data_IF_679021949013
#
_entry.id   IF_679021949013
#
_cell.length_a   1.000
_cell.length_b   1.000
_cell.length_c   1.000
_cell.angle_alpha   90.00
_cell.angle_beta   90.00
_cell.angle_gamma   90.00
#
_symmetry.space_group_name_H-M   'P 1'
#
loop_
_entity.id
_entity.type
_entity.pdbx_description
1 polymer ?
#
# COMPACT_ATOMS: atom_id res chain seq x y z
N UNK A 1 -13.12 24.96 -43.33
CA UNK A 1 -11.36 23.89 -43.72
C UNK A 1 -10.47 25.46 -44.41
N UNK A 2 -10.15 24.91 -42.88
CA UNK A 2 -8.60 26.34 -42.22
C UNK A 2 -7.72 25.65 -43.03
N UNK A 3 -6.67 26.88 -43.49
CA UNK A 3 -5.50 25.89 -43.93
C UNK A 3 -4.13 25.88 -42.97
N UNK A 4 -4.90 26.37 -41.70
CA UNK A 4 -3.30 26.27 -40.58
C UNK A 4 -3.20 24.73 -40.10
N UNK A 5 -3.30 23.37 -40.44
CA UNK A 5 -2.85 22.79 -39.92
C UNK A 5 -1.88 22.01 -40.55
N UNK A 6 -1.00 22.56 -41.45
CA UNK A 6 0.38 22.09 -42.53
C UNK A 6 1.23 22.81 -41.54
N UNK A 7 1.76 23.02 -40.04
CA UNK A 7 2.88 22.89 -40.16
C UNK A 7 3.41 21.66 -39.76
N UNK A 8 4.26 20.93 -39.73
CA UNK A 8 4.78 19.88 -39.25
C UNK A 8 5.62 20.47 -38.20
N UNK A 9 5.24 19.72 -36.70
CA UNK A 9 5.72 19.93 -35.60
C UNK A 9 7.15 19.12 -36.28
N UNK A 10 8.26 19.72 -36.48
CA UNK A 10 9.62 19.24 -36.09
C UNK A 10 10.29 19.10 -34.29
N UNK A 11 9.68 18.26 -34.19
CA UNK A 11 10.31 17.95 -32.30
C UNK A 11 11.96 18.22 -32.41
N UNK A 12 12.16 19.02 -31.66
CA UNK A 12 13.46 19.07 -31.10
C UNK A 12 13.74 17.60 -30.76
N UNK A 13 13.76 17.20 -31.04
CA UNK A 13 14.97 15.49 -30.52
C UNK A 13 15.99 16.10 -30.59
N UNK A 14 16.70 16.58 -29.82
CA UNK A 14 17.89 16.20 -28.89
C UNK A 14 17.13 15.32 -28.17
N UNK A 15 17.78 13.52 -28.60
CA UNK A 15 17.57 12.36 -27.18
C UNK A 15 17.71 13.03 -25.75
N UNK A 16 17.09 13.42 -25.19
CA UNK A 16 17.74 14.14 -24.00
C UNK A 16 17.87 12.54 -23.27
N UNK A 17 19.71 12.25 -23.10
CA UNK A 17 19.55 11.07 -22.25
C UNK A 17 19.35 11.35 -20.70
N UNK A 18 18.01 10.43 -20.63
CA UNK A 18 17.38 10.14 -19.17
C UNK A 18 18.15 9.51 -18.46
N UNK A 19 19.05 8.68 -18.74
CA UNK A 19 19.91 7.76 -18.10
C UNK A 19 20.59 8.90 -16.66
N UNK A 20 21.20 9.75 -17.63
CA UNK A 20 21.88 10.92 -16.81
C UNK A 20 21.23 11.57 -15.58
N UNK A 21 19.94 11.83 -15.77
CA UNK A 21 18.68 12.05 -15.14
C UNK A 21 18.65 12.47 -13.64
N UNK A 22 18.70 13.02 -12.74
CA UNK A 22 18.77 12.38 -11.25
C UNK A 22 17.48 12.95 -10.73
N UNK A 23 16.56 11.44 -11.10
CA UNK A 23 15.20 11.62 -10.55
C UNK A 23 14.91 12.53 -9.22
N UNK A 24 15.83 12.27 -8.13
CA UNK A 24 15.56 12.83 -6.45
C UNK A 24 15.75 14.19 -6.73
N UNK A 25 17.28 14.48 -7.38
CA UNK A 25 17.11 15.99 -7.75
C UNK A 25 16.39 16.84 -8.43
N UNK A 26 15.68 16.31 -9.34
CA UNK A 26 14.65 16.66 -10.07
C UNK A 26 13.47 17.24 -9.13
N UNK A 27 12.83 16.01 -8.35
CA UNK A 27 12.02 16.33 -7.17
C UNK A 27 12.25 17.14 -6.51
N UNK A 28 13.10 17.29 -5.72
CA UNK A 28 13.66 17.89 -4.49
C UNK A 28 13.52 19.65 -6.04
N UNK A 29 14.45 19.96 -6.75
CA UNK A 29 13.93 21.76 -7.26
C UNK A 29 12.62 21.86 -7.29
N UNK A 30 11.63 21.21 -7.68
CA UNK A 30 10.25 21.53 -7.98
C UNK A 30 10.26 21.70 -6.37
N UNK A 31 10.27 21.20 -5.41
CA UNK A 31 10.17 21.68 -4.07
C UNK A 31 10.65 22.79 -3.83
N UNK A 32 11.39 23.93 -4.46
CA UNK A 32 11.41 25.06 -3.84
C UNK A 32 12.64 25.55 -2.70
N UNK A 33 12.98 24.79 -2.63
CA UNK A 33 13.18 24.19 -1.13
C UNK A 33 12.93 24.39 -0.12
N UNK A 34 11.49 24.13 0.18
CA UNK A 34 10.40 23.78 1.60
C UNK A 34 10.72 23.08 2.16
N UNK A 35 11.33 21.35 1.48
CA UNK A 35 11.73 20.78 2.21
C UNK A 35 13.52 20.17 2.43
N UNK A 36 14.19 19.78 3.41
CA UNK A 36 15.30 19.28 3.49
C UNK A 36 16.07 18.27 2.47
N UNK A 37 16.54 17.94 1.85
CA UNK A 37 16.90 17.25 0.83
C UNK A 37 16.61 15.17 1.27
N UNK A 38 16.03 14.57 0.80
CA UNK A 38 16.47 13.42 1.65
C UNK A 38 17.93 12.22 1.18
N UNK A 39 18.47 12.74 0.60
CA UNK A 39 20.47 13.10 0.28
C UNK A 39 20.56 13.27 1.83
N UNK A 40 19.94 14.10 2.21
CA UNK A 40 20.76 14.51 3.46
C UNK A 40 21.47 13.56 4.69
N UNK A 41 20.05 12.41 4.06
CA UNK A 41 20.15 11.62 5.28
C UNK A 41 20.49 10.81 5.31
N UNK A 42 20.55 10.01 3.35
CA UNK A 42 21.63 9.22 2.99
C UNK A 42 22.95 9.20 3.37
N UNK A 43 23.41 10.43 4.07
CA UNK A 43 24.87 10.48 3.91
C UNK A 43 25.33 10.39 5.78
N UNK A 44 24.39 10.48 6.44
CA UNK A 44 24.52 10.44 7.60
C UNK A 44 25.11 9.21 8.85
N UNK A 45 24.86 7.66 7.90
CA UNK A 45 24.69 6.73 8.80
C UNK A 45 22.96 6.62 9.77
N UNK A 46 22.37 7.22 9.86
CA UNK A 46 21.40 7.42 10.35
C UNK A 46 20.39 6.77 9.66
N UNK A 47 20.35 6.63 8.28
CA UNK A 47 18.99 5.31 7.55
C UNK A 47 18.62 4.20 8.56
N UNK A 48 20.02 3.86 8.83
CA UNK A 48 20.03 2.03 9.01
C UNK A 48 19.96 1.77 10.86
N UNK A 49 20.01 3.35 11.67
CA UNK A 49 20.13 3.03 13.06
C UNK A 49 18.48 3.17 13.86
N UNK A 50 18.06 2.16 14.57
CA UNK A 50 17.21 2.52 15.63
C UNK A 50 16.94 3.77 16.23
N UNK A 51 16.02 4.21 16.09
CA UNK A 51 15.79 5.26 17.51
C UNK A 51 16.09 5.41 18.62
N UNK A 52 17.20 5.55 19.47
CA UNK A 52 16.86 5.91 20.84
C UNK A 52 15.42 5.49 21.55
N UNK A 53 14.63 6.15 21.21
CA UNK A 53 13.36 6.46 22.15
C UNK A 53 12.25 7.03 21.00
N UNK A 54 10.86 5.91 21.19
CA UNK A 54 10.29 5.90 20.32
C UNK A 54 9.16 7.09 20.94
N UNK A 55 9.79 8.51 19.99
CA UNK A 55 8.57 9.41 19.58
C UNK A 55 7.26 9.02 18.96
N UNK A 56 5.98 8.70 19.44
CA UNK A 56 4.65 8.27 18.96
C UNK A 56 4.22 10.27 19.26
N UNK A 57 4.56 11.07 18.14
CA UNK A 57 3.63 11.96 17.82
C UNK A 57 2.34 11.37 17.57
N UNK A 58 1.72 11.99 18.54
CA UNK A 58 0.36 11.39 18.16
C UNK A 58 -1.05 12.42 17.12
N UNK A 59 -0.35 13.12 16.43
CA UNK A 59 -1.03 14.18 15.53
C UNK A 59 -1.79 12.84 14.21
N UNK A 60 -2.92 12.42 14.54
CA UNK A 60 -3.43 11.13 13.84
C UNK A 60 -4.40 12.55 12.66
N UNK A 61 -4.77 12.27 11.84
CA UNK A 61 -5.84 12.81 10.75
C UNK A 61 -5.33 14.00 10.36
N UNK A 62 -3.71 14.45 10.53
CA UNK A 62 -3.52 15.71 9.87
C UNK A 62 -3.09 15.43 8.45
N UNK A 63 -3.49 16.27 7.18
CA UNK A 63 -2.67 16.00 5.88
C UNK A 63 -1.58 16.70 6.07
N UNK A 64 -0.10 16.31 5.29
CA UNK A 64 0.87 16.70 5.51
C UNK A 64 1.66 16.02 3.72
N UNK A 65 2.91 16.40 3.70
CA UNK A 65 3.59 15.08 2.47
C UNK A 65 2.92 13.93 2.86
N UNK A 66 3.38 13.15 1.59
CA UNK A 66 3.03 12.04 1.09
C UNK A 66 4.51 11.76 0.54
N UNK A 67 4.99 10.47 1.28
CA UNK A 67 5.67 9.37 0.41
C UNK A 67 5.12 8.63 -0.55
N UNK A 68 5.55 8.41 -1.42
CA UNK A 68 5.47 7.19 -2.57
C UNK A 68 6.89 6.29 -2.68
N UNK A 69 6.30 5.13 -1.93
CA UNK A 69 7.66 4.21 -1.59
C UNK A 69 7.37 3.17 -2.90
N UNK A 70 7.72 2.86 -3.75
CA UNK A 70 8.33 1.32 -4.30
C UNK A 70 9.28 0.44 -3.29
N UNK A 71 9.10 -0.83 -3.62
CA UNK A 71 9.58 -1.89 -2.89
C UNK A 71 10.17 -2.88 -4.40
N UNK A 72 11.58 -2.97 -4.18
CA UNK A 72 12.25 -3.22 -5.30
C UNK A 72 13.20 -4.47 -4.64
N UNK A 73 14.17 -5.32 -4.92
CA UNK A 73 14.69 -6.27 -4.74
C UNK A 73 16.55 -5.94 -5.62
N UNK A 74 17.35 -6.32 -5.15
CA UNK A 74 18.93 -6.01 -6.17
C UNK A 74 19.12 -6.82 -7.70
N UNK A 75 18.41 -7.94 -7.45
CA UNK A 75 17.83 -8.53 -8.79
C UNK A 75 16.95 -7.96 -9.96
N UNK A 76 16.57 -6.94 -9.60
CA UNK A 76 14.87 -6.11 -10.12
C UNK A 76 15.97 -5.57 -11.54
N UNK A 77 15.42 -6.56 -12.05
CA UNK A 77 15.38 -6.13 -13.82
C UNK A 77 14.70 -4.56 -14.51
N UNK A 78 15.37 -3.50 -14.66
CA UNK A 78 15.38 -2.03 -14.78
C UNK A 78 14.98 -1.93 -16.24
N UNK A 79 14.14 -2.83 -17.18
CA UNK A 79 13.98 -2.72 -18.91
C UNK A 79 13.59 -1.28 -19.05
N UNK A 80 13.94 -0.95 -20.52
CA UNK A 80 13.54 0.90 -20.86
C UNK A 80 11.44 0.87 -20.63
N UNK A 81 11.08 0.03 -21.03
CA UNK A 81 9.25 0.48 -20.75
C UNK A 81 9.44 0.27 -19.15
N UNK A 82 9.86 -0.38 -17.74
CA UNK A 82 9.76 0.01 -16.45
C UNK A 82 10.26 1.11 -16.19
N UNK A 83 11.82 1.69 -16.47
CA UNK A 83 12.03 2.76 -16.64
C UNK A 83 10.95 3.48 -17.27
N UNK A 84 10.99 3.66 -18.59
CA UNK A 84 9.78 4.55 -18.19
C UNK A 84 8.47 4.90 -17.87
N UNK A 85 7.67 4.08 -17.11
CA UNK A 85 7.02 3.54 -16.55
C UNK A 85 7.64 4.95 -14.87
N UNK A 86 8.54 4.63 -14.10
CA UNK A 86 9.18 5.25 -13.37
C UNK A 86 9.31 6.53 -13.23
N UNK A 87 9.54 6.84 -14.17
CA UNK A 87 9.28 8.51 -15.31
C UNK A 87 8.14 9.22 -15.11
N UNK A 88 7.32 8.08 -15.17
CA UNK A 88 6.03 8.96 -15.09
C UNK A 88 5.06 8.98 -14.23
N UNK A 89 5.70 7.90 -13.32
CA UNK A 89 5.13 7.93 -11.63
C UNK A 89 5.43 9.17 -11.46
N UNK A 90 7.20 9.24 -11.23
CA UNK A 90 7.60 10.59 -10.80
C UNK A 90 7.33 12.29 -11.21
N UNK A 91 7.06 12.10 -12.35
CA UNK A 91 6.35 12.93 -13.22
C UNK A 91 4.61 13.68 -13.12
N UNK A 92 4.32 12.67 -12.71
CA UNK A 92 2.48 12.47 -12.44
C UNK A 92 2.72 13.17 -11.23
N UNK A 93 3.11 12.37 -10.18
CA UNK A 93 3.10 12.57 -8.70
C UNK A 93 3.70 13.73 -8.60
N UNK A 94 5.16 13.72 -8.18
CA UNK A 94 6.22 14.71 -7.53
C UNK A 94 5.80 16.06 -8.46
N UNK A 95 6.21 15.99 -9.58
CA UNK A 95 6.57 17.19 -10.20
C UNK A 95 5.31 18.22 -9.90
N UNK A 96 4.13 17.34 -10.68
CA UNK A 96 3.11 17.70 -10.72
C UNK A 96 1.87 18.60 -9.72
N UNK A 97 2.54 17.57 -9.00
CA UNK A 97 1.94 17.96 -7.31
C UNK A 97 2.86 19.35 -6.79
N UNK A 98 3.64 20.07 -7.30
CA UNK A 98 4.75 20.96 -6.79
C UNK A 98 5.20 20.16 -5.41
N UNK A 99 5.55 18.67 -5.40
CA UNK A 99 6.19 18.53 -4.42
C UNK A 99 5.00 17.93 -3.06
N UNK A 100 3.86 17.63 -3.36
CA UNK A 100 3.31 17.14 -2.34
C UNK A 100 3.18 15.44 -2.47
N UNK A 101 3.55 15.02 -3.39
CA UNK A 101 4.17 13.56 -3.15
C UNK A 101 5.46 13.62 -3.39
N UNK A 102 6.56 12.56 -2.61
CA UNK A 102 7.95 12.39 -3.11
C UNK A 102 8.03 10.83 -3.37
N UNK A 103 8.66 10.62 -4.57
CA UNK A 103 8.89 8.93 -4.96
C UNK A 103 9.97 8.35 -4.52
N UNK A 104 9.68 7.66 -3.46
CA UNK A 104 11.49 7.11 -2.75
C UNK A 104 11.63 5.31 -3.59
N UNK A 105 13.07 4.47 -3.77
CA UNK A 105 12.88 3.01 -3.55
C UNK A 105 13.30 2.49 -2.84
N UNK A 106 12.63 1.23 -2.01
CA UNK A 106 13.30 0.60 -1.03
C UNK A 106 13.92 -0.54 -1.40
N UNK A 107 15.13 -0.81 -1.70
CA UNK A 107 15.90 -1.79 -2.39
C UNK A 107 16.62 -2.89 -1.24
N UNK A 108 15.82 -4.15 -1.50
CA UNK A 108 16.49 -5.00 -0.83
C UNK A 108 17.37 -5.73 -1.26
N UNK A 109 18.08 -5.83 -0.93
CA UNK A 109 19.84 -6.87 -1.27
C UNK A 109 20.37 -7.78 -0.63
N UNK A 110 19.47 -9.10 -1.36
CA UNK A 110 19.56 -10.23 -0.34
C UNK A 110 21.08 -10.55 0.27
N UNK A 111 21.97 -10.45 -0.41
CA UNK A 111 23.45 -10.66 0.25
C UNK A 111 23.17 -10.12 2.07
N UNK A 112 23.56 -10.55 2.85
CA UNK A 112 23.56 -10.15 3.59
C UNK A 112 25.35 -9.93 4.49
N UNK A 113 26.36 -10.25 3.44
CA UNK A 113 27.33 -10.22 3.92
C UNK A 113 28.14 -8.58 3.38
N UNK A 114 27.24 -7.68 3.04
CA UNK A 114 27.24 -6.59 2.40
C UNK A 114 26.96 -5.92 3.61
N UNK A 115 27.97 -5.32 4.32
CA UNK A 115 27.73 -4.52 5.47
C UNK A 115 27.34 -2.89 5.46
N UNK A 116 26.23 -2.54 4.61
CA UNK A 116 25.28 -1.64 4.21
C UNK A 116 25.47 -0.74 5.66
N UNK A 117 24.89 -1.00 6.38
CA UNK A 117 25.02 -0.31 7.70
C UNK A 117 26.28 0.45 8.39
N UNK A 118 27.04 -0.22 7.82
CA UNK A 118 28.91 0.11 8.84
C UNK A 118 29.87 0.51 7.30
N UNK A 119 29.57 0.04 6.42
CA UNK A 119 30.33 0.43 5.32
C UNK A 119 29.98 1.18 3.94
N UNK A 120 29.91 2.67 4.11
CA UNK A 120 29.72 3.67 2.95
C UNK A 120 30.36 3.13 1.52
N UNK A 121 31.66 2.78 1.57
CA UNK A 121 32.48 2.10 0.31
C UNK A 121 31.40 0.89 -0.14
N UNK A 122 31.02 0.01 0.55
CA UNK A 122 30.33 -1.38 0.07
C UNK A 122 28.57 -0.89 -0.31
N UNK A 123 28.19 -0.19 0.37
CA UNK A 123 26.75 0.51 0.21
C UNK A 123 26.60 1.61 -0.93
N UNK A 124 27.63 2.43 -1.43
CA UNK A 124 27.85 2.86 -2.58
C UNK A 124 28.23 1.92 -4.09
N UNK A 125 28.74 1.08 -3.84
CA UNK A 125 29.44 0.20 -4.97
C UNK A 125 27.55 -0.87 -5.01
N UNK A 126 27.32 -1.19 -3.72
CA UNK A 126 26.13 -1.74 -4.69
C UNK A 126 24.95 -1.02 -4.70
N UNK A 127 24.81 0.35 -4.69
CA UNK A 127 23.91 1.28 -5.20
C UNK A 127 24.20 1.08 -6.56
N UNK A 128 25.48 1.24 -7.18
CA UNK A 128 25.97 1.44 -8.33
C UNK A 128 25.58 0.49 -9.05
N UNK A 129 25.76 -0.91 -8.26
CA UNK A 129 25.62 -2.10 -9.17
C UNK A 129 24.13 -2.72 -9.16
N UNK A 130 23.18 -2.10 -8.46
CA UNK A 130 21.63 -2.01 -8.40
C UNK A 130 20.79 -1.39 -8.42
N UNK A 131 21.09 -0.52 -8.82
CA UNK A 131 19.98 0.65 -9.26
C UNK A 131 20.57 1.19 -10.71
N UNK A 132 19.87 1.98 -11.34
CA UNK A 132 20.59 2.72 -12.69
C UNK A 132 20.56 3.73 -12.12
N UNK A 133 22.11 4.60 -13.02
CA UNK A 133 21.99 5.95 -12.37
C UNK A 133 21.10 6.83 -12.01
N UNK A 134 19.78 6.68 -12.80
CA UNK A 134 18.98 7.96 -13.01
C UNK A 134 18.23 7.81 -11.33
N UNK A 135 18.59 6.46 -10.97
CA UNK A 135 17.52 6.74 -9.89
C UNK A 135 18.60 6.45 -8.27
N UNK A 136 19.26 6.64 -8.11
CA UNK A 136 20.11 6.12 -7.40
C UNK A 136 20.18 7.37 -6.33
N UNK A 137 19.60 8.55 -6.08
CA UNK A 137 19.23 9.49 -5.37
C UNK A 137 17.99 9.57 -4.96
N UNK A 138 17.01 8.32 -5.33
CA UNK A 138 15.46 8.43 -4.48
C UNK A 138 15.74 6.52 -4.09
N UNK A 139 16.63 5.99 -4.35
CA UNK A 139 17.07 4.46 -3.81
C UNK A 139 17.43 4.51 -2.78
N UNK A 140 16.78 3.71 -1.58
CA UNK A 140 17.59 3.08 -0.30
C UNK A 140 17.89 1.95 0.02
N UNK A 141 19.26 1.31 0.44
CA UNK A 141 18.93 0.02 0.26
C UNK A 141 19.00 -0.73 1.83
N UNK A 142 18.70 -1.86 1.94
CA UNK A 142 18.39 -2.56 3.21
C UNK A 142 18.68 -3.83 2.71
N UNK A 143 18.63 -4.82 3.85
CA UNK A 143 19.18 -6.13 3.70
C UNK A 143 18.61 -7.14 5.24
N UNK A 144 18.60 -8.11 5.43
CA UNK A 144 17.51 -8.61 6.76
C UNK A 144 18.87 -8.22 7.74
N UNK A 145 19.85 -8.11 7.91
CA UNK A 145 21.10 -7.38 8.71
C UNK A 145 20.63 -6.50 9.57
N UNK A 146 20.21 -5.17 8.75
CA UNK A 146 19.28 -4.16 8.93
C UNK A 146 18.15 -4.67 9.96
N UNK A 147 17.49 -5.59 9.12
CA UNK A 147 15.90 -5.65 9.68
C UNK A 147 16.51 -6.38 11.34
N UNK A 148 16.81 -6.92 11.48
CA UNK A 148 17.81 -7.68 12.64
C UNK A 148 17.98 -6.80 13.77
N UNK A 149 18.93 -6.11 13.57
CA UNK A 149 19.21 -4.80 14.11
C UNK A 149 18.03 -4.05 14.97
N UNK A 150 16.73 -3.67 13.47
CA UNK A 150 15.72 -2.95 14.74
C UNK A 150 15.16 -3.75 15.14
N UNK A 151 14.78 -4.65 14.64
CA UNK A 151 13.71 -5.90 15.25
C UNK A 151 14.16 -7.24 15.64
N UNK A 152 14.72 -6.71 17.10
CA UNK A 152 15.50 -8.11 17.80
C UNK A 152 15.12 -9.29 18.07
N UNK A 153 13.20 -8.84 18.27
CA UNK A 153 12.26 -9.55 18.83
C UNK A 153 11.61 -10.38 17.69
N UNK A 154 11.71 -10.17 16.73
CA UNK A 154 11.07 -10.41 15.38
C UNK A 154 12.02 -11.95 14.99
N UNK A 155 11.65 -13.06 14.74
CA UNK A 155 12.72 -13.99 14.05
C UNK A 155 12.63 -14.31 12.57
N UNK A 156 11.82 -13.71 11.94
CA UNK A 156 11.65 -14.01 10.60
C UNK A 156 11.59 -12.10 9.82
N UNK A 157 11.87 -11.87 9.10
CA UNK A 157 12.55 -10.60 8.25
C UNK A 157 11.96 -10.75 6.93
N UNK A 158 11.96 -11.91 6.38
CA UNK A 158 11.37 -12.10 4.66
C UNK A 158 10.85 -10.96 4.19
N UNK A 159 10.40 -10.66 3.11
CA UNK A 159 8.89 -9.72 2.39
C UNK A 159 7.53 -10.60 2.71
N UNK A 160 7.63 -11.71 2.97
CA UNK A 160 6.35 -12.51 3.17
C UNK A 160 5.66 -12.12 4.50
N UNK A 161 6.97 -12.36 5.56
CA UNK A 161 5.84 -12.18 6.75
C UNK A 161 6.02 -10.80 6.98
N UNK A 162 7.17 -9.92 6.74
CA UNK A 162 8.04 -8.44 7.44
C UNK A 162 8.11 -7.87 6.37
N UNK A 163 7.80 -7.72 5.51
CA UNK A 163 7.90 -6.26 4.35
C UNK A 163 7.61 -4.77 4.68
N UNK A 164 6.73 -4.94 5.66
CA UNK A 164 6.51 -3.14 5.85
C UNK A 164 7.64 -2.83 7.00
N UNK A 165 8.92 -3.98 7.25
CA UNK A 165 9.93 -3.52 8.00
C UNK A 165 10.82 -2.43 7.21
N UNK A 166 10.78 -2.18 6.42
CA UNK A 166 11.92 -0.99 5.73
C UNK A 166 10.76 0.04 5.34
N UNK A 167 10.20 -0.22 5.30
CA UNK A 167 8.74 1.13 5.26
C UNK A 167 8.24 1.93 7.08
N UNK A 168 8.44 1.14 7.68
CA UNK A 168 8.89 1.52 8.90
C UNK A 168 9.93 1.93 9.30
N UNK A 169 11.31 1.60 9.48
CA UNK A 169 12.87 2.30 9.33
C UNK A 169 12.49 3.69 8.56
N UNK A 170 11.67 3.71 7.34
CA UNK A 170 11.34 4.90 6.93
C UNK A 170 10.90 5.88 7.29
N UNK A 171 9.85 5.19 7.90
CA UNK A 171 8.69 6.49 8.49
C UNK A 171 9.25 6.97 9.87
N UNK A 172 10.25 6.53 10.71
CA UNK A 172 11.11 7.01 11.47
C UNK A 172 12.41 8.09 11.35
N UNK A 173 12.73 7.54 9.84
CA UNK A 173 13.79 8.51 9.15
C UNK A 173 13.39 10.02 8.33
N UNK A 174 12.28 9.41 7.76
CA UNK A 174 11.32 10.70 7.30
C UNK A 174 10.12 11.55 7.93
N UNK A 175 10.11 11.89 9.29
CA UNK A 175 9.41 12.11 10.07
C UNK A 175 8.55 12.97 9.22
N UNK A 176 8.77 13.77 8.49
CA UNK A 176 7.83 14.96 7.96
C UNK A 176 6.81 14.31 6.79
N UNK A 177 6.97 13.26 6.74
CA UNK A 177 6.24 12.47 5.27
C UNK A 177 5.01 12.30 6.63
N UNK A 178 3.90 12.74 6.73
CA UNK A 178 2.61 12.27 7.40
C UNK A 178 2.06 11.12 6.92
N UNK A 179 2.44 10.51 5.61
CA UNK A 179 1.35 9.27 5.07
C UNK A 179 2.65 8.68 3.71
N UNK A 180 2.74 7.85 3.76
CA UNK A 180 3.20 6.74 2.97
C UNK A 180 2.90 5.61 2.21
N UNK A 181 2.66 6.20 0.41
CA UNK A 181 1.81 4.95 -0.33
C UNK A 181 3.50 3.45 -0.31
N UNK A 182 2.70 2.70 -0.24
CA UNK A 182 3.59 1.25 -0.92
C UNK A 182 2.76 1.10 -1.86
N UNK A 183 3.62 0.90 -2.93
CA UNK A 183 3.35 0.36 -4.19
C UNK A 183 4.12 -0.68 -4.75
N UNK A 184 3.68 -1.76 -5.36
CA UNK A 184 4.74 -2.24 -6.00
C UNK A 184 4.83 -2.25 -7.41
N UNK A 185 6.33 -2.78 -7.73
CA UNK A 185 7.06 -2.16 -9.28
C UNK A 185 6.09 -2.93 -10.25
N UNK A 186 5.47 -3.65 -9.97
CA UNK A 186 4.60 -4.26 -11.19
C UNK A 186 3.23 -4.04 -11.47
N UNK A 187 3.15 -2.80 -10.30
CA UNK A 187 1.65 -2.18 -10.35
C UNK A 187 1.87 -1.25 -11.82
N UNK A 188 0.40 -1.13 -12.46
CA UNK A 188 -0.07 -0.27 -13.55
C UNK A 188 -0.95 0.40 -13.32
N UNK A 189 -1.41 1.65 -13.63
CA UNK A 189 -2.36 2.35 -13.85
C UNK A 189 -2.90 2.94 -14.95
N UNK A 190 -4.14 2.50 -15.63
CA UNK A 190 -4.36 2.92 -16.98
C UNK A 190 -5.21 4.46 -16.64
N UNK A 191 -4.71 5.29 -16.10
CA UNK A 191 -5.17 6.60 -15.37
C UNK A 191 -3.77 7.73 -15.09
N UNK A 192 -4.03 9.03 -14.92
CA UNK A 192 -2.84 9.63 -14.09
C UNK A 192 -2.81 9.65 -12.64
N UNK A 193 -1.83 9.09 -12.51
CA UNK A 193 -1.21 8.26 -11.08
C UNK A 193 -1.92 9.66 -10.11
N UNK A 194 -1.25 10.61 -10.08
CA UNK A 194 -1.55 11.38 -8.87
C UNK A 194 -3.05 11.65 -8.92
N UNK A 195 -4.09 11.94 -10.15
CA UNK A 195 -5.42 11.98 -9.93
C UNK A 195 -6.08 10.68 -9.35
N UNK A 196 -5.66 9.35 -9.46
CA UNK A 196 -6.15 8.38 -8.79
C UNK A 196 -5.46 8.16 -7.18
N UNK A 197 -4.30 8.42 -6.77
CA UNK A 197 -4.31 8.51 -5.33
C UNK A 197 -5.01 9.50 -4.61
N UNK A 198 -5.24 10.80 -5.10
CA UNK A 198 -5.66 12.12 -4.37
C UNK A 198 -7.30 11.60 -4.88
N UNK A 199 -7.85 10.69 -5.64
CA UNK A 199 -9.03 10.58 -5.29
C UNK A 199 -9.48 9.46 -4.30
N UNK A 200 -8.44 8.57 -4.40
CA UNK A 200 -8.46 7.44 -3.28
C UNK A 200 -8.27 8.02 -1.38
N UNK A 201 -7.35 9.06 -1.51
CA UNK A 201 -7.23 9.75 -0.53
C UNK A 201 -9.00 10.35 0.23
N UNK A 202 -9.34 11.19 -1.08
CA UNK A 202 -10.58 12.04 -1.10
C UNK A 202 -11.86 11.14 -0.60
N UNK A 203 -11.47 10.06 -1.17
CA UNK A 203 -13.20 8.96 -0.73
C UNK A 203 -12.77 8.65 0.60
N UNK A 204 -11.40 7.96 0.53
CA UNK A 204 -11.28 7.41 2.18
C UNK A 204 -11.39 8.81 3.32
N UNK A 205 -11.45 9.71 3.51
CA UNK A 205 -11.74 10.89 4.08
C UNK A 205 -13.35 11.39 3.94
N UNK A 206 -14.08 10.78 3.16
CA UNK A 206 -15.70 10.83 3.27
C UNK A 206 -16.24 9.84 3.89
N UNK A 207 -15.33 8.97 4.39
CA UNK A 207 -15.80 7.61 5.14
C UNK A 207 -16.39 8.00 6.14
N UNK A 208 -17.46 7.52 7.44
CA UNK A 208 -17.79 7.78 8.82
C UNK A 208 -16.77 5.98 9.26
N UNK A 209 -16.89 6.03 10.20
CA UNK A 209 -16.10 5.06 11.30
C UNK A 209 -17.41 4.12 11.50
N UNK A 210 -18.93 4.26 11.37
CA UNK A 210 -19.94 3.81 11.44
C UNK A 210 -19.45 2.26 10.29
N UNK A 211 -19.69 1.32 11.24
CA UNK A 211 -19.76 -0.21 10.51
C UNK A 211 -18.61 -0.08 9.01
N UNK A 212 -17.18 0.31 9.46
CA UNK A 212 -16.58 1.17 8.28
C UNK A 212 -15.81 -0.77 8.00
N UNK A 213 -15.17 -1.36 9.11
CA UNK A 213 -14.66 -2.53 9.14
C UNK A 213 -15.44 -3.32 8.37
N UNK A 214 -16.53 -3.45 8.24
CA UNK A 214 -17.64 -4.12 7.78
C UNK A 214 -17.69 -4.07 6.31
N UNK A 215 -17.95 -2.64 6.33
CA UNK A 215 -17.67 -2.26 5.05
C UNK A 215 -16.22 -2.51 3.84
N UNK A 216 -15.62 -2.49 4.81
CA UNK A 216 -14.13 -2.83 4.42
C UNK A 216 -14.06 -4.56 4.25
N UNK A 217 -14.52 -5.27 4.92
CA UNK A 217 -14.77 -6.74 4.81
C UNK A 217 -15.33 -6.82 3.59
N UNK A 218 -15.71 -6.21 2.35
CA UNK A 218 -16.96 -6.87 1.25
C UNK A 218 -16.12 -5.65 -0.38
N UNK A 219 -16.38 -6.42 -1.06
CA UNK A 219 -16.74 -5.89 -2.43
C UNK A 219 -18.39 -4.84 -2.25
N UNK A 220 -17.45 -3.72 -3.09
CA UNK A 220 -18.61 -3.35 -3.60
C UNK A 220 -18.87 -3.22 -4.95
N UNK A 221 -20.28 -3.90 -5.66
CA UNK A 221 -20.49 -4.43 -6.66
C UNK A 221 -21.55 -3.49 -7.37
N UNK A 222 -21.54 -2.72 -8.74
CA UNK A 222 -21.79 -1.13 -8.67
C UNK A 222 -22.94 -1.54 -8.88
N UNK A 223 -23.25 -2.29 -9.56
CA UNK A 223 -24.79 -2.74 -10.48
C UNK A 223 -26.00 -3.30 -9.55
N UNK A 224 -25.28 -3.66 -8.30
CA UNK A 224 -26.19 -4.50 -7.44
C UNK A 224 -26.69 -2.93 -6.48
N UNK A 225 -26.27 -1.50 -7.01
CA UNK A 225 -26.39 -0.28 -6.08
C UNK A 225 -26.60 0.81 -6.75
N UNK A 226 -27.19 0.16 -8.09
CA UNK A 226 -27.13 1.48 -9.18
C UNK A 226 -26.02 2.45 -9.39
N UNK A 227 -24.91 1.97 -9.22
CA UNK A 227 -23.85 3.04 -9.36
C UNK A 227 -23.56 3.15 -7.84
N UNK A 228 -24.90 3.76 -7.06
CA UNK A 228 -24.32 4.32 -5.38
C UNK A 228 -23.47 3.84 -4.70
N UNK A 229 -22.36 4.06 -4.31
CA UNK A 229 -21.76 3.72 -2.93
C UNK A 229 -22.11 3.97 -1.83
N UNK A 230 -22.83 5.53 -1.21
CA UNK A 230 -23.59 5.63 -0.83
C UNK A 230 -24.66 4.43 -0.15
N UNK A 231 -25.77 4.31 -1.24
CA UNK A 231 -26.48 3.11 -1.18
C UNK A 231 -26.02 1.53 -0.92
N UNK A 232 -25.11 1.29 -1.09
CA UNK A 232 -24.04 0.27 -0.29
C UNK A 232 -23.90 0.30 0.89
N UNK A 233 -23.27 1.47 1.22
CA UNK A 233 -22.64 1.75 2.46
C UNK A 233 -24.12 1.59 3.35
N UNK A 234 -25.55 2.23 3.32
CA UNK A 234 -26.63 1.99 3.65
C UNK A 234 -27.11 0.90 3.97
N UNK A 235 -27.20 0.03 3.35
CA UNK A 235 -27.54 -1.49 2.90
C UNK A 235 -26.22 -2.24 4.31
N UNK A 236 -24.91 -1.52 4.28
CA UNK A 236 -24.16 -2.56 5.26
C UNK A 236 -24.58 -1.97 6.48
N UNK A 237 -25.20 -0.78 6.77
CA UNK A 237 -25.32 -0.33 8.25
C UNK A 237 -26.75 -0.29 8.53
N UNK A 238 -27.52 -0.92 7.55
CA UNK A 238 -28.98 -1.89 8.11
C UNK A 238 -28.87 -3.20 8.44
N UNK A 239 -27.44 -3.91 7.92
CA UNK A 239 -27.55 -5.03 7.82
C UNK A 239 -26.66 -5.49 9.14
N UNK A 240 -25.75 -4.42 9.62
CA UNK A 240 -25.11 -4.40 10.53
C UNK A 240 -25.58 -4.31 11.71
N UNK A 241 -26.31 -3.04 11.90
CA UNK A 241 -27.32 -1.89 12.99
C UNK A 241 -25.98 -1.92 13.80
N UNK A 242 -25.82 -2.02 15.13
CA UNK A 242 -24.73 -1.28 16.04
C UNK A 242 -24.01 -2.30 16.75
N UNK A 243 -23.99 -3.52 16.02
CA UNK A 243 -22.86 -4.64 15.99
C UNK A 243 -21.74 -4.58 15.64
N UNK A 244 -21.49 -3.99 14.41
CA UNK A 244 -20.19 -3.36 14.13
C UNK A 244 -19.26 -2.97 14.34
N UNK A 245 -18.14 -3.05 14.25
CA UNK A 245 -16.52 -2.52 14.98
C UNK A 245 -16.76 -0.84 15.14
N UNK A 246 -16.55 -0.26 16.65
CA UNK A 246 -16.71 0.94 16.55
C UNK A 246 -15.48 1.81 17.41
N UNK A 247 -14.83 0.81 17.90
CA UNK A 247 -13.26 1.89 18.44
C UNK A 247 -12.12 0.68 18.27
N UNK A 248 -10.92 0.78 19.03
CA UNK A 248 -10.35 -0.52 19.23
C UNK A 248 -10.80 -1.46 19.45
N UNK A 249 -10.31 -2.52 18.50
CA UNK A 249 -11.35 -4.22 19.42
C UNK A 249 -10.49 -4.97 20.49
N UNK A 250 -11.20 -5.09 21.87
CA UNK A 250 -10.24 -5.82 22.74
C UNK A 250 -9.60 -6.65 22.09
N UNK A 251 -7.85 -6.99 22.51
CA UNK A 251 -6.96 -7.20 22.70
C UNK A 251 -6.61 -7.61 24.40
N UNK A 252 -5.98 -8.96 24.90
CA UNK A 252 -5.55 -9.41 26.10
C UNK A 252 -3.81 -8.18 25.92
N UNK A 253 -3.54 -7.93 27.07
CA UNK A 253 -2.34 -7.13 27.02
C UNK A 253 -1.89 -6.23 25.99
N UNK A 254 -3.02 -5.32 25.28
CA UNK A 254 -2.72 -4.88 24.29
C UNK A 254 -3.29 -2.87 24.55
N UNK A 255 -2.73 -2.04 24.26
CA UNK A 255 -2.83 -0.66 24.69
C UNK A 255 -3.40 -0.31 23.74
N UNK A 256 -4.28 0.35 23.19
CA UNK A 256 -4.58 1.03 22.10
C UNK A 256 -3.91 2.05 22.01
N UNK A 257 -3.70 2.90 21.09
CA UNK A 257 -2.79 4.12 20.78
C UNK A 257 -4.32 5.16 19.65
N UNK A 258 -5.43 4.81 19.64
CA UNK A 258 -6.61 5.75 18.95
C UNK A 258 -7.15 6.65 19.43
N UNK A 259 -7.93 7.24 18.49
CA UNK A 259 -9.34 8.41 18.96
C UNK A 259 -9.97 7.32 20.06
N UNK A 260 -10.35 7.60 21.35
CA UNK A 260 -11.53 7.36 22.34
C UNK A 260 -12.92 7.25 21.29
N UNK A 261 -14.06 6.36 20.76
CA UNK A 261 -15.05 6.07 20.45
C UNK A 261 -16.15 7.03 20.99
N UNK A 262 -16.93 8.20 20.47
CA UNK A 262 -17.45 8.99 20.57
C UNK A 262 -18.60 7.79 20.89
N UNK A 263 -20.06 8.43 21.53
CA UNK A 263 -21.33 7.73 21.51
C UNK A 263 -21.36 7.22 20.64
N UNK A 264 -22.29 5.75 20.16
CA UNK A 264 -22.63 5.40 18.74
C UNK A 264 -23.35 6.29 17.93
N UNK A 265 -24.33 7.04 18.73
CA UNK A 265 -25.10 7.94 18.06
C UNK A 265 -24.54 9.17 17.34
N UNK A 266 -23.04 9.29 17.62
CA UNK A 266 -22.61 10.27 16.43
C UNK A 266 -22.34 9.36 15.31
N UNK A 267 -22.86 8.97 14.19
CA UNK A 267 -22.89 8.90 13.10
C UNK A 267 -21.90 8.90 11.72
N UNK A 268 -21.38 10.38 12.28
CA UNK A 268 -20.61 11.44 11.14
C UNK A 268 -19.71 11.25 11.47
N UNK A 269 -18.62 10.47 12.84
CA UNK A 269 -17.45 10.19 13.28
C UNK A 269 -16.70 9.90 12.42
N UNK A 270 -15.74 10.50 12.03
CA UNK A 270 -14.83 10.58 11.03
C UNK A 270 -14.82 10.87 9.62
N UNK A 271 -16.04 11.30 9.41
CA UNK A 271 -15.77 12.26 8.44
C UNK A 271 -14.79 13.30 8.19
N UNK A 272 -14.08 13.80 7.31
CA UNK A 272 -13.33 14.64 7.28
C UNK A 272 -11.67 14.28 7.50
N UNK A 273 -11.63 13.34 8.41
CA UNK A 273 -10.55 12.78 9.01
C UNK A 273 -9.76 12.08 7.99
N UNK A 274 -8.42 11.90 8.00
CA UNK A 274 -7.93 11.27 6.58
C UNK A 274 -8.05 9.64 7.63
N UNK A 275 -7.30 8.83 6.40
CA UNK A 275 -7.06 7.42 7.15
C UNK A 275 -6.19 6.86 7.38
N UNK A 276 -5.56 6.60 8.57
CA UNK A 276 -4.46 6.25 8.63
C UNK A 276 -4.22 5.03 8.20
N UNK A 277 -4.96 4.15 7.68
CA UNK A 277 -4.81 2.90 6.72
C UNK A 277 -5.98 2.84 5.43
N UNK A 278 -5.19 3.03 3.82
CA UNK A 278 -6.23 2.95 2.92
C UNK A 278 -5.61 1.48 2.27
N UNK A 279 -6.49 0.27 1.70
CA UNK A 279 -6.35 -0.34 1.43
C UNK A 279 -7.08 -0.69 0.17
N UNK A 280 -6.45 -1.55 -1.22
CA UNK A 280 -6.88 -1.51 -2.19
C UNK A 280 -7.86 -3.05 -2.33
N UNK A 281 -7.55 -3.39 -1.50
CA UNK A 281 -8.15 -4.88 -1.30
C UNK A 281 -9.07 -4.87 -0.41
N UNK A 282 -10.37 -5.94 0.29
CA UNK A 282 -11.22 -5.91 1.33
C UNK A 282 -10.23 -6.34 2.37
N UNK A 283 -10.65 -5.53 3.47
CA UNK A 283 -10.00 -6.24 4.89
C UNK A 283 -10.97 -7.39 5.49
N UNK A 284 -10.47 -8.44 5.31
CA UNK A 284 -11.56 -9.85 5.90
C UNK A 284 -10.83 -10.18 7.11
N UNK A 285 -11.58 -10.55 7.78
CA UNK A 285 -10.95 -11.70 9.07
C UNK A 285 -10.67 -13.04 8.26
N UNK A 286 -9.11 -12.74 9.13
CA UNK A 286 -8.95 -13.98 8.53
C UNK A 286 -8.89 -15.71 9.08
N UNK A 287 -9.75 -15.62 10.24
CA UNK A 287 -9.93 -16.48 11.15
C UNK A 287 -10.84 -17.30 10.41
N UNK A 288 -10.85 -18.93 10.01
CA UNK A 288 -12.07 -19.46 9.78
C UNK A 288 -11.78 -19.22 8.02
N UNK A 289 -10.55 -18.87 7.50
CA UNK A 289 -10.70 -19.01 5.79
C UNK A 289 -9.92 -19.84 5.33
N UNK A 290 -9.54 -20.82 6.39
CA UNK A 290 -8.05 -21.96 5.31
C UNK A 290 -6.91 -20.85 4.70
N UNK A 291 -7.05 -19.65 5.00
CA UNK A 291 -5.38 -19.21 4.44
C UNK A 291 -4.60 -19.67 5.24
N UNK A 292 -3.34 -19.72 4.50
CA UNK A 292 -2.37 -20.74 4.19
C UNK A 292 -1.43 -19.72 5.80
N UNK A 293 -1.83 -18.54 6.34
CA UNK A 293 -1.30 -18.07 7.25
C UNK A 293 -2.34 -17.43 8.62
N UNK A 294 -3.45 -18.03 8.25
CA UNK A 294 -4.15 -18.10 9.56
C UNK A 294 -4.12 -18.02 10.61
N UNK A 295 -2.71 -18.62 11.08
CA UNK A 295 -2.73 -19.31 12.52
C UNK A 295 -0.94 -18.38 12.50
N UNK A 296 -0.86 -17.49 11.84
CA UNK A 296 0.72 -17.02 11.93
C UNK A 296 0.67 -15.50 13.05
N UNK A 297 0.46 -15.94 14.11
CA UNK A 297 0.34 -14.81 14.94
C UNK A 297 0.87 -15.33 16.19
N UNK A 298 2.30 -13.92 16.16
CA UNK A 298 3.50 -14.08 17.26
C UNK A 298 3.49 -13.02 18.44
N UNK A 299 4.03 -12.93 19.56
CA UNK A 299 4.00 -12.11 20.78
C UNK A 299 2.62 -11.46 21.25
N UNK A 300 1.43 -11.96 20.51
CA UNK A 300 0.13 -11.52 20.93
C UNK A 300 -0.34 -12.59 22.23
N UNK A 301 -0.80 -12.37 23.21
CA UNK A 301 -1.30 -12.74 24.22
C UNK A 301 -2.63 -13.59 24.18
N UNK A 302 -3.23 -13.59 23.30
CA UNK A 302 -4.17 -14.13 22.75
C UNK A 302 -4.23 -15.43 21.57
N UNK A 303 -2.81 -15.43 21.55
CA UNK A 303 -2.49 -16.18 20.31
C UNK A 303 -2.95 -16.41 18.73
N UNK A 304 -3.60 -17.14 18.33
CA UNK A 304 -4.39 -17.15 17.04
C UNK A 304 -5.85 -16.39 17.08
N UNK A 305 -6.40 -16.29 18.56
CA UNK A 305 -7.69 -15.98 18.70
C UNK A 305 -6.90 -14.37 19.08
N UNK A 306 -6.19 -13.82 18.49
CA UNK A 306 -6.08 -12.14 18.49
C UNK A 306 -7.27 -11.81 17.42
N UNK A 307 -8.03 -11.06 17.53
CA UNK A 307 -8.34 -10.10 16.65
C UNK A 307 -7.71 -9.55 15.72
N UNK A 308 -8.17 -9.75 14.15
CA UNK A 308 -7.19 -9.96 12.90
C UNK A 308 -7.72 -9.09 11.83
N UNK A 309 -7.13 -8.47 11.12
CA UNK A 309 -7.59 -8.33 9.58
C UNK A 309 -6.52 -8.65 8.70
N UNK A 310 -7.29 -8.89 7.59
CA UNK A 310 -5.91 -9.01 6.21
C UNK A 310 -6.47 -8.37 5.12
N UNK A 311 -5.65 -7.66 3.96
CA UNK A 311 -5.98 -7.38 2.92
C UNK A 311 -4.67 -8.17 2.07
N UNK A 312 -5.00 -8.97 1.30
CA UNK A 312 -4.52 -9.75 0.10
C UNK A 312 -3.52 -8.65 -1.20
N UNK A 313 -2.70 -9.05 -1.41
CA UNK A 313 -1.83 -7.71 -2.20
C UNK A 313 -1.85 -6.32 -1.31
N UNK A 314 -0.34 -6.64 -0.37
CA UNK A 314 -0.23 -5.31 0.36
C UNK A 314 0.21 -4.26 -0.24
N UNK A 315 -0.73 -3.56 -0.97
CA UNK A 315 -0.26 -2.07 -1.88
C UNK A 315 -1.31 -1.49 -0.67
N UNK A 316 -0.81 -0.09 0.30
CA UNK A 316 -1.85 0.00 1.27
C UNK A 316 -1.18 1.67 1.45
N UNK A 317 -1.74 2.60 1.50
CA UNK A 317 -1.36 4.15 2.14
C UNK A 317 -1.59 4.27 3.78
N UNK A 318 -0.21 3.88 4.22
CA UNK A 318 -0.07 4.00 5.44
C UNK A 318 -0.01 5.45 6.39
N UNK A 319 -0.40 6.03 7.28
CA UNK A 319 -0.03 6.87 8.18
C UNK A 319 1.30 6.60 8.94
N UNK A 320 2.32 7.57 9.23
CA UNK A 320 3.57 7.60 9.50
C UNK A 320 3.22 6.88 11.16
N UNK A 321 2.33 7.50 11.63
CA UNK A 321 1.90 6.96 12.95
C UNK A 321 1.58 5.71 13.35
N UNK A 322 0.90 4.78 12.32
CA UNK A 322 0.67 3.22 11.92
C UNK A 322 2.25 2.54 12.01
N UNK A 323 2.81 3.23 10.97
CA UNK A 323 4.02 2.57 11.00
C UNK A 323 4.65 2.15 11.77
N UNK A 324 5.12 3.39 12.94
CA UNK A 324 5.82 3.66 13.98
C UNK A 324 5.11 2.74 14.76
N UNK A 325 3.41 2.75 15.69
CA UNK A 325 3.02 2.09 16.29
C UNK A 325 3.34 0.46 16.00
N UNK A 326 3.25 -0.03 14.92
CA UNK A 326 3.53 -1.36 14.19
C UNK A 326 5.00 -1.71 14.94
N UNK A 327 5.95 -0.99 14.30
CA UNK A 327 7.17 -0.83 14.65
C UNK A 327 7.59 -0.88 16.48
N UNK A 328 7.27 -0.11 17.09
CA UNK A 328 6.97 -0.42 18.36
C UNK A 328 6.81 -1.58 18.49
N UNK A 329 5.46 -2.06 18.14
CA UNK A 329 5.09 -3.65 18.87
C UNK A 329 6.25 -4.39 18.51
N UNK A 330 6.88 -4.67 17.66
CA UNK A 330 8.12 -5.33 16.78
C UNK A 330 9.01 -5.59 17.94
N UNK A 331 9.45 -3.83 17.91
CA UNK A 331 10.33 -4.03 18.67
C UNK A 331 10.32 -4.27 19.66
N UNK A 332 9.58 -3.99 21.00
CA UNK A 332 9.15 -3.86 22.43
C UNK A 332 8.62 -5.15 23.00
N UNK A 333 7.92 -5.87 22.01
CA UNK A 333 6.94 -6.72 22.52
C UNK A 333 7.45 -8.11 21.50
N UNK A 334 7.69 -8.48 20.09
CA UNK A 334 7.82 -9.36 19.72
C UNK A 334 6.64 -9.52 18.77
N UNK A 335 5.89 -7.79 18.73
CA UNK A 335 4.36 -8.80 18.54
C UNK A 335 4.04 -8.33 16.81
N UNK A 336 3.93 -9.59 15.82
CA UNK A 336 3.39 -9.66 14.62
C UNK A 336 2.95 -10.61 13.91
N UNK A 337 1.98 -10.71 12.75
CA UNK A 337 1.62 -11.26 12.10
C UNK A 337 2.42 -10.99 10.54
N UNK A 338 1.92 -11.86 9.45
CA UNK A 338 2.75 -11.76 8.02
C UNK A 338 2.02 -10.40 7.59
N UNK A 339 2.60 -10.12 6.31
CA UNK A 339 2.62 -8.97 5.92
C UNK A 339 1.14 -7.91 5.50
N UNK A 340 0.54 -9.40 4.35
CA UNK A 340 -0.69 -8.98 4.11
C UNK A 340 -1.96 -8.74 5.20
N UNK A 341 -1.39 -8.64 6.61
CA UNK A 341 -2.09 -8.75 8.08
C UNK A 341 -2.15 -7.85 9.01
N UNK A 342 -0.81 -6.79 8.84
CA UNK A 342 0.39 -6.33 8.97
C UNK A 342 -0.10 -5.27 9.81
N UNK A 343 -0.86 -4.34 9.22
CA UNK A 343 -1.38 -2.95 9.08
C UNK A 343 -2.81 -3.11 8.88
N UNK A 344 -3.43 -3.93 8.62
CA UNK A 344 -4.92 -3.81 8.78
C UNK A 344 -5.19 -4.34 10.50
N UNK A 345 -4.72 -5.21 10.76
CA UNK A 345 -4.63 -5.89 12.06
C UNK A 345 -4.02 -4.78 13.19
N UNK A 346 -3.27 -4.34 13.11
CA UNK A 346 -2.77 -2.17 13.80
C UNK A 346 -3.53 -1.83 14.26
N UNK A 347 -3.96 -1.44 12.43
CA UNK A 347 -5.02 -0.49 12.87
C UNK A 347 -6.26 -0.61 13.48
N UNK A 348 -6.29 -2.14 13.38
CA UNK A 348 -8.25 -2.49 14.21
C UNK A 348 -7.70 -2.40 15.72
N UNK A 349 -6.81 -2.86 16.04
CA UNK A 349 -6.09 -3.29 17.17
C UNK A 349 -6.38 -1.48 18.24
N UNK A 350 -5.54 -0.71 16.94
CA UNK A 350 -5.61 0.44 17.59
C UNK A 350 -7.00 1.72 17.89
N UNK A 351 -8.13 0.70 16.64
CA UNK A 351 -9.20 1.81 16.51
C UNK A 351 -8.84 2.91 15.75
N UNK A 352 -7.47 2.71 14.86
CA UNK A 352 -7.55 3.89 14.05
C UNK A 352 -8.49 3.65 12.41
N UNK A 353 -8.60 4.64 11.88
CA UNK A 353 -9.13 4.73 10.64
C UNK A 353 -8.21 4.15 9.20
N UNK A 354 -9.04 2.66 9.24
CA UNK A 354 -8.54 2.66 8.42
C UNK A 354 -10.18 2.38 6.69
N UNK A 355 -9.61 2.51 5.58
CA UNK A 355 -10.37 2.40 4.68
C UNK A 355 -10.12 1.63 3.35
N UNK A 356 -11.23 0.90 3.03
CA UNK A 356 -11.10 -0.55 1.90
C UNK A 356 -11.18 0.93 0.61
N UNK A 357 -10.53 0.91 -0.50
CA UNK A 357 -11.46 2.27 -1.23
C UNK A 357 -11.54 1.32 -2.21
N UNK A 358 -12.57 0.99 -3.03
CA UNK A 358 -13.37 0.33 -4.10
C UNK A 358 -12.59 1.14 -5.73
N UNK A 359 -12.00 -0.03 -5.91
CA UNK A 359 -11.63 0.33 -7.75
C UNK A 359 -11.68 -0.80 -8.93
N UNK A 360 -12.36 0.10 -9.62
CA UNK A 360 -12.18 -1.32 -11.02
C UNK A 360 -11.74 -2.17 -10.99
N UNK A 361 -11.83 -3.68 -11.22
CA UNK A 361 -11.55 -4.82 -11.16
C UNK A 361 -12.16 -5.18 -11.86
N UNK A 362 -11.40 -5.90 -13.37
CA UNK A 362 -11.95 -6.36 -14.67
C UNK A 362 -11.84 -8.10 -14.12
N UNK A 363 -12.87 -8.66 -14.92
CA UNK A 363 -13.21 -10.05 -14.42
C UNK A 363 -13.36 -10.71 -16.30
N UNK A 364 -13.74 -12.07 -16.62
CA UNK A 364 -14.29 -12.11 -17.84
C UNK A 364 -15.50 -11.83 -18.09
N UNK A 365 -15.41 -11.07 -19.47
CA UNK A 365 -17.09 -10.89 -19.94
C UNK A 365 -18.07 -11.39 -19.27
N UNK A 366 -18.25 -12.96 -19.13
CA UNK A 366 -19.39 -13.42 -18.86
C UNK A 366 -20.15 -13.57 -17.31
N UNK A 367 -19.66 -12.78 -16.92
CA UNK A 367 -19.81 -12.93 -15.52
C UNK A 367 -20.73 -11.75 -14.51
N UNK A 368 -21.81 -12.12 -14.29
CA UNK A 368 -22.97 -11.52 -14.09
C UNK A 368 -22.59 -11.07 -12.42
N UNK A 369 -23.26 -9.66 -12.41
CA UNK A 369 -23.13 -9.11 -10.91
C UNK A 369 -23.40 -10.15 -9.96
N UNK A 370 -24.66 -10.28 -9.89
CA UNK A 370 -24.90 -11.48 -8.87
C UNK A 370 -24.38 -12.66 -8.85
N UNK A 371 -23.48 -13.56 -9.82
CA UNK A 371 -22.70 -14.39 -9.82
C UNK A 371 -21.62 -13.94 -8.86
N UNK A 372 -20.88 -12.76 -9.59
CA UNK A 372 -19.49 -12.03 -8.67
C UNK A 372 -19.82 -12.11 -6.86
N UNK A 373 -21.15 -11.58 -6.65
CA UNK A 373 -21.55 -11.62 -5.23
C UNK A 373 -21.03 -12.59 -4.70
N UNK A 374 -22.31 -13.55 -5.45
CA UNK A 374 -22.08 -15.05 -4.74
C UNK A 374 -20.75 -15.62 -4.73
N UNK A 375 -19.94 -15.55 -5.62
CA UNK A 375 -18.01 -15.82 -5.76
C UNK A 375 -17.46 -15.29 -4.74
N UNK A 376 -17.78 -13.86 -4.41
CA UNK A 376 -16.67 -12.89 -3.58
C UNK A 376 -17.15 -12.55 -2.45
N UNK A 377 -18.32 -12.20 -2.44
CA UNK A 377 -19.01 -11.98 -0.95
C UNK A 377 -19.98 -13.08 -0.15
N UNK A 378 -19.31 -14.35 0.06
CA UNK A 378 -20.30 -15.35 0.53
C UNK A 378 -19.92 -15.53 2.28
N UNK A 379 -18.86 -14.68 2.67
CA UNK A 379 -18.54 -14.95 4.51
C UNK A 379 -19.44 -14.36 5.29
N UNK A 380 -19.44 -14.53 6.58
CA UNK A 380 -20.39 -13.62 7.61
C UNK A 380 -20.48 -12.49 7.30
N UNK A 381 -21.82 -11.60 7.89
CA UNK A 381 -21.98 -9.90 8.13
C UNK A 381 -20.49 -9.38 8.28
N UNK A 382 -19.14 -9.69 9.44
CA UNK A 382 -18.55 -9.45 9.64
C UNK A 382 -17.35 -8.89 8.67
N UNK A 383 -17.52 -9.55 7.55
CA UNK A 383 -16.53 -10.32 6.25
C UNK A 383 -17.00 -11.15 5.61
N UNK A 384 -17.79 -9.97 4.95
CA UNK A 384 -18.24 -10.86 3.47
C UNK A 384 -17.27 -11.32 2.62
N UNK A 385 -15.98 -10.68 2.19
CA UNK A 385 -15.49 -11.32 1.32
C UNK A 385 -14.29 -12.19 1.88
N UNK A 386 -14.55 -12.45 2.98
CA UNK A 386 -13.76 -13.43 4.01
C UNK A 386 -14.60 -14.50 4.14
N UNK A 387 -14.63 -15.41 5.01
CA UNK A 387 -15.30 -16.88 5.31
C UNK A 387 -14.48 -17.87 4.75
N UNK A 388 -14.85 -18.97 5.05
CA UNK A 388 -14.31 -20.22 4.58
C UNK A 388 -13.92 -20.37 2.96
N UNK A 389 -12.31 -20.40 2.98
CA UNK A 389 -11.47 -20.29 1.22
C UNK A 389 -12.12 -19.51 0.73
N UNK A 390 -12.03 -17.97 1.08
CA UNK A 390 -12.29 -16.94 -0.07
C UNK A 390 -11.98 -16.86 -1.58
N UNK A 391 -12.49 -16.22 -2.53
CA UNK A 391 -11.71 -16.56 -3.31
C UNK A 391 -10.35 -15.65 -4.04
N UNK A 392 -9.95 -14.85 -3.07
CA UNK A 392 -8.80 -14.21 -2.98
C UNK A 392 -7.82 -14.65 -2.12
N UNK A 393 -7.73 -15.85 -2.04
CA UNK A 393 -7.36 -16.33 -1.04
C UNK A 393 -6.14 -17.71 -1.61
N UNK A 394 -5.09 -17.59 -1.29
CA UNK A 394 -4.23 -19.07 -1.38
C UNK A 394 -4.23 -19.69 0.35
N UNK A 395 -4.94 -21.12 0.06
CA UNK A 395 -5.38 -21.83 1.16
C UNK A 395 -4.22 -23.04 1.41
N UNK A 396 -4.82 -23.74 2.54
CA UNK A 396 -3.89 -24.71 2.21
C UNK A 396 -4.27 -26.03 1.37
N UNK A 397 -4.75 -25.70 0.30
CA UNK A 397 -5.03 -26.53 -0.43
C UNK A 397 -5.20 -25.79 -1.98
N UNK A 398 -4.31 -24.71 -1.87
CA UNK A 398 -3.75 -23.76 -3.37
C UNK A 398 -4.87 -23.22 -3.24
N UNK A 399 -4.65 -22.29 -4.48
CA UNK A 399 -6.17 -21.00 -4.81
C UNK A 399 -7.25 -21.94 -5.07
N UNK A 400 -8.34 -21.05 -5.20
CA UNK A 400 -9.77 -21.00 -5.13
C UNK A 400 -9.81 -20.69 -7.01
N UNK A 401 -10.31 -21.78 -7.82
CA UNK A 401 -11.06 -21.46 -9.21
C UNK A 401 -12.04 -20.65 -9.14
N UNK A 402 -12.17 -19.91 -9.76
CA UNK A 402 -13.63 -19.46 -10.01
C UNK A 402 -13.98 -17.58 -10.56
N UNK A 403 -13.99 -17.05 -11.09
CA UNK A 403 -14.13 -15.72 -11.66
C UNK A 403 -13.25 -14.82 -11.07
N UNK A 404 -12.87 -14.75 -9.93
CA UNK A 404 -11.58 -14.03 -9.16
C UNK A 404 -10.09 -14.61 -9.66
N UNK A 405 -10.35 -15.85 -9.96
CA UNK A 405 -9.07 -16.24 -10.34
C UNK A 405 -8.45 -15.72 -11.59
N UNK A 406 -8.88 -15.18 -12.77
CA UNK A 406 -8.77 -14.24 -13.56
C UNK A 406 -9.29 -12.77 -13.74
N UNK A 407 -9.10 -12.29 -12.04
CA UNK A 407 -9.39 -11.11 -12.28
C UNK A 407 -8.06 -9.66 -12.46
N UNK A 408 -8.25 -8.78 -12.57
CA UNK A 408 -7.45 -7.75 -13.01
C UNK A 408 -6.53 -7.67 -12.32
N UNK A 409 -6.87 -7.60 -10.99
CA UNK A 409 -6.01 -7.04 -10.08
C UNK A 409 -5.99 -8.96 -8.50
N UNK A 410 -5.27 -9.70 -9.66
CA UNK A 410 -4.92 -10.70 -8.50
C UNK A 410 -3.91 -11.39 -9.39
N UNK A 411 -2.79 -12.42 -8.75
CA UNK A 411 -1.19 -12.77 -9.45
C UNK A 411 -1.79 -14.00 -9.95
N UNK A 412 -3.06 -15.09 -9.12
CA UNK A 412 -3.41 -16.74 -10.16
C UNK A 412 -3.10 -16.80 -11.55
N UNK A 413 -3.92 -15.79 -12.38
CA UNK A 413 -3.59 -15.94 -13.93
C UNK A 413 -3.01 -15.48 -14.41
N UNK A 414 -2.49 -14.30 -13.98
CA UNK A 414 -1.48 -13.41 -14.53
C UNK A 414 -2.27 -12.23 -15.84
N UNK A 415 -3.65 -12.02 -15.27
CA UNK A 415 -4.44 -11.35 -16.70
C UNK A 415 -4.18 -9.94 -16.67
N UNK A 416 -3.50 -9.36 -15.89
CA UNK A 416 -3.47 -7.76 -15.71
C UNK A 416 -2.43 -7.30 -16.69
N UNK A 417 -1.25 -7.99 -17.40
CA UNK A 417 -1.16 -7.53 -18.74
C UNK A 417 -1.65 -7.56 -20.16
N UNK A 418 -2.58 -8.27 -20.03
CA UNK A 418 -3.00 -8.48 -21.00
C UNK A 418 -4.35 -6.95 -21.41
N UNK A 419 -4.60 -6.72 -20.23
CA UNK A 419 -5.29 -5.03 -20.06
C UNK A 419 -4.30 -3.94 -20.18
N UNK A 420 -3.06 -4.44 -19.39
CA UNK A 420 -2.17 -3.45 -20.04
C UNK A 420 -1.67 -2.59 -21.63
N UNK A 421 -1.51 -4.37 -22.09
CA UNK A 421 -1.36 -4.06 -23.32
C UNK A 421 -2.52 -3.63 -24.25
N UNK A 422 -3.53 -3.69 -23.98
CA UNK A 422 -4.73 -3.36 -24.22
C UNK A 422 -5.15 -1.65 -24.30
N UNK A 423 -4.38 -0.74 -22.74
CA UNK A 423 -4.11 0.10 -22.82
C UNK A 423 -3.64 0.93 -23.68
N UNK A 424 -2.19 0.39 -23.52
CA UNK A 424 -0.65 0.97 -24.42
C UNK A 424 -0.59 0.71 -25.93
N UNK A 425 -1.97 0.11 -26.37
CA UNK A 425 -2.76 0.30 -28.13
C UNK A 425 -3.77 1.12 -28.31
N UNK A 426 -3.45 1.58 -26.84
CA UNK A 426 -5.15 2.96 -27.44
C UNK A 426 -6.38 2.14 -27.13
N UNK A 427 -7.33 1.09 -26.24
CA UNK A 427 -8.02 0.73 -26.16
C UNK A 427 -8.47 1.92 -24.88
N UNK A 428 -10.16 2.25 -24.73
CA UNK A 428 -9.91 3.18 -24.08
C UNK A 428 -10.69 2.18 -22.89
N UNK A 429 -10.42 2.89 -21.73
CA UNK A 429 -10.61 1.99 -20.31
C UNK A 429 -10.75 2.96 -19.16
N UNK A 430 -11.92 2.30 -18.69
CA UNK A 430 -11.60 3.08 -17.17
C UNK A 430 -10.33 3.50 -16.67
N UNK A 431 -9.99 4.09 -15.54
CA UNK A 431 -9.15 4.53 -14.69
C UNK A 431 -9.27 2.67 -13.72
N UNK A 432 -7.98 2.12 -14.08
CA UNK A 432 -7.75 0.80 -13.51
C UNK A 432 -6.60 0.60 -12.81
N UNK A 433 -6.56 -0.22 -11.07
CA UNK A 433 -4.99 -0.38 -11.38
C UNK A 433 -5.14 -2.40 -11.23
N UNK A 434 -4.18 -2.45 -12.03
CA UNK A 434 -3.56 -3.60 -12.98
C UNK A 434 -2.58 -4.29 -12.13
N UNK A 435 -2.11 -5.88 -11.69
CA UNK A 435 -1.82 -6.19 -10.60
C UNK A 435 -1.60 -7.52 -10.91
N UNK A 436 -0.29 -7.99 -11.44
CA UNK A 436 0.56 -8.14 -11.28
C UNK A 436 1.07 -7.78 -12.87
N UNK A 437 1.66 -6.69 -13.13
CA UNK A 437 2.29 -6.66 -14.31
C UNK A 437 3.40 -6.99 -14.26
N UNK A 438 4.54 -7.94 -14.87
CA UNK A 438 5.83 -8.86 -14.81
C UNK A 438 6.47 -8.96 -16.08
N UNK A 439 5.60 -9.15 -17.13
CA UNK A 439 6.68 -9.13 -18.82
C UNK A 439 6.06 -8.05 -19.11
N UNK A 440 6.92 -7.04 -19.65
CA UNK A 440 6.41 -5.24 -20.75
C UNK A 440 7.63 -5.89 -21.52
#
# INVERSE_FOLDING_TARGET
MDPFFRQGYVSPHTDRNWTEVRWGEVQQRCTRGRYKPATEFITQDLWHQAPKEVEIETKTGERGRTAIVLRTWDDYNYSETRRAWLRALITETALHSDGDYEVFFLVNVKNNDIRLDQDKNAYEQALRQFVPEEFRDVAFLYNTRVLESWYPKVEEHGAQDQMYQALQIFSHKFPHFTHIWQLEMDLRLTSHVHTTLESTVAFARAQPRRNLWERNGRFYIPELYNGSYEAFAAAVDADIGDTGVWGPVPTKDFEPYGPQPPSRSKTDWGINEDADLVSLMPMIDPVGTDWIYEDKVYGFADGAATPRRAAFVSMTRASGHLLRLVSKAQRERGQWVVSEATLETFALLHGLKAVTVPHPIAFEDSVTAGAADADINHGPPHSKAGGRAPSMSYTTKGFIPGPWFHASYWFAADEAPNYWQQYLEGKCMPPMLLHPVKDE
#
